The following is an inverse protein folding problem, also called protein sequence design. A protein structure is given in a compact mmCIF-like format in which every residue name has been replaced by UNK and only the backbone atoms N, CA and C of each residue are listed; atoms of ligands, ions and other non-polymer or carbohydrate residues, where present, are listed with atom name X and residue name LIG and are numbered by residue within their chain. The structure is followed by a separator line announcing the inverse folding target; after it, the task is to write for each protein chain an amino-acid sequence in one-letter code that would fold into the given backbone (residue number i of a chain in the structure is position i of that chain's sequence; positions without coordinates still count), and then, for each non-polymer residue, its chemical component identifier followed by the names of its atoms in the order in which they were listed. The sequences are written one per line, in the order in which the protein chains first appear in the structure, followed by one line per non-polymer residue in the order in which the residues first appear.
data_IF_754918802991
#
_entry.id   IF_754918802991
#
_cell.length_a   1.000
_cell.length_b   1.000
_cell.length_c   1.000
_cell.angle_alpha   90.00
_cell.angle_beta   90.00
_cell.angle_gamma   90.00
#
_symmetry.space_group_name_H-M   'P 1'
#
loop_
_entity.id
_entity.type
_entity.pdbx_description
1 polymer ?
#
# COMPACT_ATOMS: atom_id res chain seq x y z
N UNK A 1 -3.60 1.16 21.61
CA UNK A 1 -3.37 2.49 22.27
C UNK A 1 -2.14 2.52 22.20
N UNK A 2 -1.53 2.30 23.67
CA UNK A 2 -0.24 2.76 23.41
C UNK A 2 0.86 1.94 22.27
N UNK A 3 0.78 0.86 21.76
CA UNK A 3 1.74 0.40 20.26
C UNK A 3 1.78 1.20 19.46
N UNK A 4 -0.01 1.51 19.21
CA UNK A 4 -0.35 2.41 17.68
C UNK A 4 0.53 3.70 18.13
N UNK A 5 0.33 4.39 18.99
CA UNK A 5 1.05 5.47 19.09
C UNK A 5 2.33 5.61 18.83
N UNK A 6 3.16 4.93 19.28
CA UNK A 6 4.67 4.62 18.67
C UNK A 6 4.87 4.39 16.96
N UNK A 7 3.99 3.45 16.56
CA UNK A 7 3.75 3.25 15.30
C UNK A 7 3.75 4.49 14.84
N UNK A 8 2.81 5.38 14.83
CA UNK A 8 2.57 6.77 14.04
C UNK A 8 3.45 7.75 14.78
N UNK A 9 4.21 7.78 15.45
CA UNK A 9 5.27 8.23 15.61
C UNK A 9 6.71 8.28 14.92
N UNK A 10 6.72 7.00 14.53
CA UNK A 10 7.70 6.37 13.62
C UNK A 10 7.43 6.05 12.10
N UNK A 11 6.06 6.67 11.73
CA UNK A 11 5.54 6.79 10.44
C UNK A 11 5.17 5.14 10.22
N UNK A 12 4.79 4.18 11.49
CA UNK A 12 4.93 2.83 10.56
C UNK A 12 2.76 2.82 10.69
N UNK A 13 2.82 1.77 9.45
CA UNK A 13 1.82 1.38 9.74
C UNK A 13 1.20 0.11 9.76
N UNK A 14 2.38 -0.67 9.82
CA UNK A 14 2.23 -2.58 10.81
C UNK A 14 3.63 -2.73 11.21
N UNK A 15 3.89 -3.66 11.37
CA UNK A 15 5.12 -4.35 12.00
C UNK A 15 4.89 -6.10 12.75
N UNK A 16 5.34 -6.69 12.02
CA UNK A 16 5.57 -8.11 12.17
C UNK A 16 6.99 -8.31 13.19
N UNK A 17 6.41 -8.87 14.42
CA UNK A 17 7.74 -9.33 15.28
C UNK A 17 8.06 -10.60 15.17
N UNK A 18 9.25 -10.81 14.05
CA UNK A 18 9.87 -12.54 13.89
C UNK A 18 9.88 -13.57 15.34
N UNK A 19 10.55 -12.64 16.47
CA UNK A 19 10.53 -13.30 17.25
C UNK A 19 9.35 -13.95 18.32
N UNK A 20 8.25 -13.52 18.39
CA UNK A 20 6.88 -13.93 18.98
C UNK A 20 6.09 -14.65 18.30
N UNK A 21 6.26 -13.84 16.73
CA UNK A 21 5.90 -14.50 15.13
C UNK A 21 4.27 -13.82 15.30
N UNK A 22 4.20 -12.62 15.83
CA UNK A 22 3.32 -11.10 16.32
C UNK A 22 3.03 -10.33 15.09
N UNK A 23 2.31 -9.97 14.05
CA UNK A 23 2.03 -9.56 12.98
C UNK A 23 1.05 -8.02 14.32
N UNK A 24 1.29 -7.08 14.42
CA UNK A 24 1.11 -5.98 14.73
C UNK A 24 0.78 -4.69 14.01
N UNK A 25 -0.28 -4.08 13.77
CA UNK A 25 -0.79 -2.90 13.22
C UNK A 25 -1.34 -1.56 13.90
N UNK A 26 -0.91 -0.58 12.97
CA UNK A 26 -1.42 1.10 13.55
C UNK A 26 -2.48 1.13 13.15
N UNK A 27 -4.10 0.62 14.43
CA UNK A 27 -5.25 0.89 13.92
C UNK A 27 -5.36 2.35 14.95
N UNK A 28 -4.73 3.26 14.94
CA UNK A 28 -4.86 4.80 14.72
C UNK A 28 -4.98 5.32 13.30
N UNK A 29 -4.47 4.96 12.93
CA UNK A 29 -4.14 5.01 11.41
C UNK A 29 -5.44 5.35 11.04
N UNK A 30 -6.17 6.35 9.42
CA UNK A 30 -7.34 6.10 9.31
C UNK A 30 -7.91 4.98 8.34
N UNK A 31 -8.94 4.21 8.61
CA UNK A 31 -9.33 3.15 8.07
C UNK A 31 -9.21 2.49 7.41
N UNK A 32 -9.15 3.78 6.15
CA UNK A 32 -8.48 3.25 4.66
C UNK A 32 -7.53 2.28 4.74
N UNK A 33 -6.42 2.30 5.12
CA UNK A 33 -5.87 1.20 5.00
C UNK A 33 -5.02 0.24 6.19
N UNK A 34 -5.43 0.40 6.79
CA UNK A 34 -5.72 -0.69 8.63
C UNK A 34 -5.64 -1.86 7.87
N UNK A 35 -7.02 -2.05 7.15
CA UNK A 35 -7.39 -4.31 6.29
C UNK A 35 -6.36 -4.34 5.80
N UNK A 36 -5.04 -3.26 4.95
CA UNK A 36 -4.30 -4.00 3.97
C UNK A 36 -3.18 -3.72 4.55
N UNK A 37 -3.07 -2.94 5.72
CA UNK A 37 -1.68 -2.67 6.18
C UNK A 37 -1.80 -4.26 7.56
N UNK A 38 -2.98 -4.78 7.91
CA UNK A 38 -2.96 -6.28 9.01
C UNK A 38 -3.35 -6.95 7.87
N UNK A 39 -3.25 -7.75 6.22
CA UNK A 39 -2.93 -8.68 5.76
C UNK A 39 -1.65 -8.52 4.98
N UNK A 40 -0.73 -7.24 4.93
CA UNK A 40 0.87 -6.98 5.07
C UNK A 40 1.88 -8.16 5.93
N UNK A 41 0.97 -7.75 7.39
CA UNK A 41 1.53 -7.84 8.61
C UNK A 41 1.54 -9.71 8.83
N UNK A 42 0.36 -10.05 7.97
CA UNK A 42 0.34 -11.44 8.04
C UNK A 42 0.97 -12.40 7.09
N UNK A 43 1.31 -11.29 5.74
CA UNK A 43 2.18 -11.98 4.68
C UNK A 43 3.58 -12.06 5.48
N UNK A 44 4.34 -11.56 6.10
CA UNK A 44 5.13 -11.86 6.79
C UNK A 44 4.81 -12.89 7.83
N UNK A 45 4.17 -12.71 8.65
CA UNK A 45 4.03 -14.02 9.75
C UNK A 45 3.80 -15.21 8.81
N UNK A 46 3.34 -15.26 7.65
CA UNK A 46 3.25 -16.94 6.70
C UNK A 46 4.16 -16.66 5.55
N UNK A 47 5.62 -16.13 6.71
CA UNK A 47 7.30 -16.52 5.99
C UNK A 47 7.02 -15.81 4.61
N UNK A 48 6.40 -14.55 3.87
CA UNK A 48 6.71 -14.34 2.84
C UNK A 48 7.81 -13.01 3.30
N UNK A 49 9.15 -13.01 3.15
CA UNK A 49 10.14 -12.12 3.51
C UNK A 49 9.91 -10.92 3.14
N UNK A 50 9.82 -10.99 1.46
CA UNK A 50 9.53 -9.98 0.57
C UNK A 50 8.92 -8.79 0.84
N UNK A 51 9.20 -7.76 0.98
CA UNK A 51 8.25 -6.22 1.22
C UNK A 51 7.06 -6.37 0.46
N UNK A 52 7.61 -6.57 -1.30
CA UNK A 52 7.04 -6.52 -2.24
C UNK A 52 6.17 -7.84 -2.67
N UNK A 53 6.23 -8.43 -2.42
CA UNK A 53 5.41 -9.97 -2.17
C UNK A 53 4.64 -10.27 -1.14
N UNK A 54 4.95 -9.63 0.18
CA UNK A 54 4.08 -9.10 0.60
C UNK A 54 2.50 -8.45 0.80
N UNK A 55 3.20 -7.01 0.02
CA UNK A 55 2.12 -5.78 -0.56
C UNK A 55 1.39 -6.54 -1.21
N UNK A 56 1.88 -7.51 -2.21
CA UNK A 56 1.17 -8.19 -3.47
C UNK A 56 0.12 -9.10 -2.87
N UNK A 57 0.22 -9.85 -2.01
CA UNK A 57 -0.10 -10.50 -1.17
C UNK A 57 -1.56 -10.18 -0.32
N UNK A 58 -1.14 -9.23 0.60
CA UNK A 58 -1.83 -8.37 1.21
C UNK A 58 -3.02 -7.51 0.18
N UNK A 59 -2.47 -7.13 -0.88
CA UNK A 59 -3.68 -6.58 -1.91
C UNK A 59 -4.63 -8.27 -2.89
N UNK A 60 -4.11 -9.26 -2.62
CA UNK A 60 -4.95 -10.42 -3.49
C UNK A 60 -5.66 -10.61 -2.29
N UNK A 61 -5.15 -10.60 -1.02
CA UNK A 61 -6.45 -11.09 0.53
C UNK A 61 -7.24 -10.53 0.25
N UNK A 62 -6.83 -9.28 0.20
CA UNK A 62 -8.06 -8.10 0.70
C UNK A 62 -8.75 -8.03 -0.75
N UNK A 63 -8.52 -7.99 -1.95
CA UNK A 63 -9.48 -7.84 -3.14
C UNK A 63 -10.62 -9.47 -2.94
N UNK A 64 -10.08 -10.46 -2.71
CA UNK A 64 -10.66 -11.76 -2.67
C UNK A 64 -11.55 -11.59 -1.19
N UNK A 65 -11.56 -10.89 -0.60
CA UNK A 65 -12.67 -10.58 0.82
C UNK A 65 -13.98 -10.80 0.79
N UNK A 66 -14.89 -11.37 0.99
CA UNK A 66 -16.10 -11.39 1.01
C UNK A 66 -16.69 -9.44 1.65
N UNK A 67 -15.73 -9.03 2.64
CA UNK A 67 -16.22 -7.83 3.18
C UNK A 67 -15.68 -6.79 2.31
N UNK A 68 -16.50 -5.74 2.39
CA UNK A 68 -16.69 -4.64 1.31
C UNK A 68 -15.59 -3.57 1.67
N UNK A 69 -15.55 -3.34 3.35
CA UNK A 69 -14.12 -2.56 3.51
C UNK A 69 -13.25 -2.92 3.58
N UNK A 70 -12.69 -4.03 3.52
CA UNK A 70 -11.88 -5.19 3.33
C UNK A 70 -11.03 -5.11 2.01
N UNK A 71 -11.87 -5.63 1.06
CA UNK A 71 -11.75 -5.04 -0.16
C UNK A 71 -11.44 -3.63 -0.76
N UNK A 72 -11.97 -2.69 -0.01
CA UNK A 72 -11.52 -1.36 -0.35
C UNK A 72 -10.31 -0.77 0.06
N UNK A 73 -9.83 -1.51 1.03
CA UNK A 73 -8.46 -1.16 2.21
C UNK A 73 -7.81 -1.80 0.48
N UNK A 74 -7.50 -2.98 0.24
CA UNK A 74 -6.43 -3.81 -0.95
C UNK A 74 -6.82 -2.41 -1.91
N UNK A 75 -7.90 -2.57 -2.73
CA UNK A 75 -8.01 -1.92 -3.90
C UNK A 75 -7.56 -0.35 -3.84
N UNK A 76 -7.84 0.47 -2.93
CA UNK A 76 -6.93 1.82 -2.54
C UNK A 76 -5.42 1.84 -2.25
N UNK A 77 -5.12 0.86 -1.53
CA UNK A 77 -3.52 0.74 -1.21
C UNK A 77 -3.28 0.62 -3.02
N UNK A 78 -3.95 -0.36 -3.61
CA UNK A 78 -3.13 -0.50 -5.30
C UNK A 78 -3.26 0.77 -6.40
N UNK A 79 -4.26 1.19 -6.04
CA UNK A 79 -4.28 2.55 -6.78
C UNK A 79 -3.48 3.43 -6.21
N UNK A 80 -3.45 3.92 -4.94
CA UNK A 80 -1.98 4.63 -4.09
C UNK A 80 -1.21 4.74 -4.93
N UNK A 81 -0.38 3.14 -5.11
CA UNK A 81 1.16 2.63 -5.31
C UNK A 81 1.26 2.97 -6.46
N UNK A 82 -0.35 2.72 -7.58
CA UNK A 82 -0.06 2.74 -9.09
C UNK A 82 -0.47 4.31 -9.47
N UNK A 83 -0.95 4.41 -8.50
CA UNK A 83 -0.90 6.28 -8.83
C UNK A 83 0.17 6.83 -8.87
N UNK A 84 0.82 6.55 -7.72
CA UNK A 84 2.48 7.34 -7.36
C UNK A 84 3.42 7.12 -8.65
N UNK A 85 3.02 5.51 -9.12
CA UNK A 85 3.89 5.33 -10.15
C UNK A 85 3.98 6.37 -11.58
N UNK A 86 2.64 5.69 -11.52
CA UNK A 86 2.18 6.49 -12.99
C UNK A 86 2.88 8.13 -13.04
N UNK A 87 1.93 8.96 -11.86
CA UNK A 87 2.36 10.27 -11.51
C UNK A 87 3.70 10.74 -11.62
N UNK A 88 4.85 9.62 -11.25
CA UNK A 88 6.35 10.12 -11.66
C UNK A 88 6.51 9.44 -13.07
N UNK A 89 5.76 8.50 -13.72
CA UNK A 89 6.03 8.20 -14.96
C UNK A 89 5.33 9.50 -15.72
N UNK A 90 4.17 9.99 -15.66
CA UNK A 90 3.62 10.60 -16.96
C UNK A 90 2.44 11.12 -16.16
N UNK A 91 2.77 12.02 -15.50
CA UNK A 91 1.92 13.28 -14.64
C UNK A 91 0.70 13.76 -15.29
N UNK A 92 0.62 14.11 -16.44
CA UNK A 92 -0.43 14.23 -17.50
C UNK A 92 -1.45 13.19 -17.30
N UNK A 93 -1.06 11.36 -17.99
CA UNK A 93 -2.24 10.79 -17.68
C UNK A 93 -2.58 10.06 -15.94
N UNK A 94 -1.51 10.92 -15.33
CA UNK A 94 -2.17 10.52 -14.04
C UNK A 94 -3.04 11.55 -13.51
N UNK A 95 -3.02 12.54 -13.95
CA UNK A 95 -4.02 13.54 -14.33
C UNK A 95 -5.63 13.54 -14.80
N UNK A 96 -5.03 12.58 -15.94
CA UNK A 96 -6.37 12.71 -16.28
C UNK A 96 -7.29 11.14 -15.80
N UNK A 97 -6.58 9.73 -15.34
CA UNK A 97 -6.82 8.49 -14.67
C UNK A 97 -7.83 9.72 -13.38
N UNK A 98 -7.26 10.20 -12.67
CA UNK A 98 -7.85 10.90 -11.46
C UNK A 98 -9.57 11.40 -11.50
N UNK A 99 -9.19 12.24 -13.04
CA UNK A 99 -10.83 12.80 -13.23
C UNK A 99 -12.11 11.73 -12.97
N UNK A 100 -11.56 10.59 -13.23
CA UNK A 100 -12.86 9.20 -12.63
C UNK A 100 -13.21 8.42 -10.99
N UNK A 101 -11.82 10.00 -10.41
CA UNK A 101 -12.76 9.38 -8.63
C UNK A 101 -13.25 10.17 -8.54
N UNK A 102 -14.20 9.51 -7.31
CA UNK A 102 -15.65 10.11 -7.02
C UNK A 102 -14.72 11.42 -5.52
N UNK A 103 -16.05 12.22 -5.15
CA UNK A 103 -15.38 12.85 -4.02
C UNK A 103 -15.26 12.06 -2.78
N UNK A 104 -15.81 10.90 -2.66
CA UNK A 104 -15.53 9.88 -1.46
C UNK A 104 -14.45 9.22 -1.73
N UNK A 105 -13.68 9.15 -2.70
CA UNK A 105 -11.84 8.86 -2.67
C UNK A 105 -10.98 10.17 -2.14
N UNK A 106 -11.52 11.21 -3.09
CA UNK A 106 -10.50 12.48 -2.46
C UNK A 106 -10.38 12.98 -1.02
N UNK A 107 -11.66 12.65 -0.24
CA UNK A 107 -11.73 12.65 0.99
C UNK A 107 -11.26 11.53 1.99
N UNK A 108 -11.14 10.70 1.53
CA UNK A 108 -10.66 9.31 2.05
C UNK A 108 -8.82 9.67 2.18
N UNK A 109 -8.35 9.58 0.62
CA UNK A 109 -7.09 10.25 0.67
C UNK A 109 -6.77 11.61 1.26
N UNK A 110 -7.62 12.71 1.50
CA UNK A 110 -7.22 13.39 1.92
C UNK A 110 -7.12 13.33 3.77
N UNK A 111 -7.98 12.70 3.88
CA UNK A 111 -8.28 11.88 5.82
C UNK A 111 -6.58 11.35 6.15
N UNK A 112 -6.40 10.47 4.90
CA UNK A 112 -4.98 9.32 4.85
C UNK A 112 -3.83 10.44 5.03
N UNK A 113 -3.54 11.60 4.83
CA UNK A 113 -3.00 12.75 4.26
C UNK A 113 -2.45 13.43 5.22
N UNK A 114 -3.68 13.96 5.85
CA UNK A 114 -3.63 14.84 7.26
C UNK A 114 -3.39 14.26 8.62
N UNK A 115 -3.48 12.87 8.58
CA UNK A 115 -3.22 12.03 9.88
C UNK A 115 -1.86 12.14 9.96
N UNK A 116 -1.17 11.03 8.64
CA UNK A 116 0.10 11.36 8.48
C UNK A 116 1.18 12.77 8.42
N UNK A 117 0.42 13.75 7.84
CA UNK A 117 0.66 15.04 7.99
C UNK A 117 0.99 15.94 9.43
N UNK A 118 0.12 15.34 10.57
CA UNK A 118 0.23 15.53 11.65
C UNK A 118 1.27 15.21 12.50
N UNK A 119 1.93 14.48 11.95
CA UNK A 119 3.49 14.18 13.02
C UNK A 119 4.67 14.82 12.13
N UNK A 120 5.64 14.58 13.40
CA UNK A 120 6.54 15.76 12.55
C UNK A 120 7.53 15.63 11.79
N UNK A 121 8.45 16.35 11.32
CA UNK A 121 9.23 16.40 10.20
C UNK A 121 10.34 15.19 10.03
N UNK A 122 10.17 14.91 11.42
CA UNK A 122 11.70 13.77 11.00
C UNK A 122 11.11 12.39 11.44
N UNK A 123 9.18 11.97 11.65
CA UNK A 123 8.77 10.84 10.76
C UNK A 123 8.34 11.35 9.38
N UNK A 124 8.00 12.39 9.23
CA UNK A 124 7.62 12.43 7.46
C UNK A 124 9.29 12.04 6.68
N UNK A 125 10.05 12.44 7.46
CA UNK A 125 11.61 12.07 6.77
C UNK A 125 11.73 10.63 6.73
N UNK A 126 11.47 9.69 7.81
CA UNK A 126 11.88 8.65 8.06
C UNK A 126 10.75 7.43 7.18
N UNK A 127 9.47 8.07 6.85
CA UNK A 127 8.89 7.64 5.71
C UNK A 127 9.52 7.91 4.49
N UNK A 128 10.03 8.81 4.35
CA UNK A 128 10.55 9.29 2.96
C UNK A 128 11.89 8.66 3.08
N UNK A 129 12.45 7.55 3.97
CA UNK A 129 13.79 7.59 4.11
C UNK A 129 13.66 5.69 3.84
N UNK A 130 12.54 5.37 3.93
CA UNK A 130 12.08 3.51 4.18
C UNK A 130 11.67 3.52 2.05
N UNK A 131 11.15 4.77 1.83
CA UNK A 131 10.88 4.94 0.62
C UNK A 131 12.18 4.88 -0.18
N UNK A 132 13.03 5.92 0.20
CA UNK A 132 14.55 5.64 -0.65
C UNK A 132 15.20 4.51 -0.04
N UNK A 133 15.12 3.70 0.97
CA UNK A 133 16.38 2.65 1.22
C UNK A 133 15.16 1.51 0.34
N UNK A 134 14.25 1.79 0.20
CA UNK A 134 13.36 0.79 -0.21
C UNK A 134 13.83 0.64 -2.08
N UNK A 135 13.63 2.09 -2.71
CA UNK A 135 13.98 2.42 -4.06
C UNK A 135 15.80 1.93 -4.12
N UNK A 136 16.71 2.30 -3.35
CA UNK A 136 18.15 2.17 -2.97
C UNK A 136 18.67 0.28 -3.09
N UNK A 137 17.96 -0.11 -2.14
CA UNK A 137 17.87 -1.12 -1.88
C UNK A 137 17.77 -2.86 -3.62
N UNK A 138 16.54 -1.85 -3.83
CA UNK A 138 15.70 -2.64 -5.14
C UNK A 138 16.01 -1.92 -6.59
N UNK A 139 17.27 -1.17 -6.51
CA UNK A 139 18.27 -0.73 -7.77
C UNK A 139 18.84 -2.31 -8.00
N UNK A 140 18.21 -3.19 -8.68
CA UNK A 140 19.15 -3.87 -9.74
C UNK A 140 19.05 -3.66 -10.90
N UNK A 141 19.72 -4.29 -11.66
CA UNK A 141 20.22 -4.18 -13.04
C UNK A 141 19.18 -4.52 -14.12
N UNK A 142 17.73 -4.67 -14.15
CA UNK A 142 16.60 -4.83 -14.83
C UNK A 142 16.64 -4.07 -16.35
N UNK A 143 16.89 -4.41 -17.46
CA UNK A 143 16.81 -3.26 -18.54
C UNK A 143 15.21 -3.04 -19.28
N UNK A 144 14.34 -3.41 -18.03
CA UNK A 144 12.79 -2.97 -17.87
C UNK A 144 12.27 -1.86 -16.91
N UNK A 145 11.91 -1.19 -17.04
CA UNK A 145 11.62 0.12 -16.12
C UNK A 145 10.56 -0.70 -15.32
N UNK A 146 11.24 -0.28 -14.07
CA UNK A 146 10.47 -0.94 -13.10
C UNK A 146 9.68 0.43 -12.15
N UNK A 147 8.64 0.20 -11.29
CA UNK A 147 7.99 1.06 -11.27
C UNK A 147 7.65 1.06 -9.47
N UNK A 148 8.37 -0.38 -9.04
CA UNK A 148 8.43 -0.24 -7.77
C UNK A 148 7.99 -1.73 -7.69
N UNK A 149 8.46 -2.98 -7.04
CA UNK A 149 8.12 -4.29 -7.57
C UNK A 149 6.61 -4.62 -7.24
N UNK A 150 6.57 -4.45 -6.25
CA UNK A 150 4.58 -4.87 -5.86
C UNK A 150 3.75 -3.68 -6.97
N UNK A 151 4.12 -2.72 -7.52
CA UNK A 151 3.68 -2.22 -9.09
C UNK A 151 3.37 -3.44 -9.88
N UNK A 152 4.98 -3.42 -10.43
CA UNK A 152 5.00 -4.44 -11.40
C UNK A 152 4.26 -5.78 -11.37
N UNK A 153 4.21 -6.67 -9.98
CA UNK A 153 3.69 -7.22 -9.37
C UNK A 153 2.29 -7.64 -10.07
N UNK A 154 1.42 -6.10 -9.28
CA UNK A 154 -0.03 -5.77 -10.05
C UNK A 154 -0.29 -5.91 -11.65
N UNK A 155 0.64 -4.83 -12.41
CA UNK A 155 0.53 -5.11 -13.32
C UNK A 155 0.75 -6.38 -14.41
N UNK A 156 1.70 -7.56 -13.62
CA UNK A 156 2.03 -8.61 -14.86
C UNK A 156 0.48 -9.61 -13.86
N UNK A 157 -0.10 -9.37 -12.65
CA UNK A 157 -0.94 -9.91 -12.72
C UNK A 157 -2.60 -9.88 -13.70
N UNK A 158 -2.56 -8.38 -13.63
CA UNK A 158 -3.93 -7.39 -14.28
C UNK A 158 -3.82 -7.57 -15.82
N UNK A 159 -2.45 -7.96 -16.23
CA UNK A 159 -2.02 -8.36 -17.58
C UNK A 159 -2.51 -9.95 -17.61
N UNK A 160 -2.16 -10.57 -16.78
CA UNK A 160 -2.25 -11.95 -17.09
C UNK A 160 -3.68 -12.77 -16.90
N UNK A 161 -4.59 -11.90 -15.91
CA UNK A 161 -5.96 -12.20 -15.31
C UNK A 161 -7.10 -11.50 -15.97
N UNK A 162 -6.47 -10.27 -16.79
CA UNK A 162 -7.80 -8.91 -16.73
C UNK A 162 -7.70 -8.14 -15.58
N UNK A 163 -8.49 -7.31 -16.06
CA UNK A 163 -8.61 -6.60 -14.27
C UNK A 163 -9.72 -6.79 -13.62
N UNK A 164 -9.63 -6.71 -12.08
CA UNK A 164 -10.42 -7.26 -11.40
C UNK A 164 -12.02 -6.97 -11.44
N UNK A 165 -12.00 -6.10 -11.97
CA UNK A 165 -13.66 -5.27 -12.68
C UNK A 165 -14.20 -6.41 -13.40
N UNK A 166 -13.38 -7.12 -14.39
CA UNK A 166 -14.22 -7.93 -15.19
C UNK A 166 -14.58 -9.63 -14.48
N UNK A 167 -14.53 -9.76 -13.34
CA UNK A 167 -15.12 -10.93 -12.55
C UNK A 167 -16.40 -10.25 -11.95
N UNK A 168 -16.36 -8.95 -11.60
CA UNK A 168 -17.53 -8.62 -10.58
C UNK A 168 -18.76 -8.35 -11.31
N UNK A 169 -18.45 -8.82 -12.83
CA UNK A 169 -19.99 -8.46 -14.22
C UNK A 169 -20.53 -9.53 -14.43
N UNK A 170 -20.33 -10.71 -14.02
CA UNK A 170 -20.39 -12.49 -14.57
C UNK A 170 -21.30 -13.11 -13.19
#
# INVERSE_FOLDING_TARGET
MLWSNGLSAQGISGIYIGLTAEPNVNVLQPPLLVYQAAAHEMAHQMGIASENEAEFTAYLACENSSDPNVRYSGLIFALIISGNALYKADSERYLEATKTYGDAIWRDLSDYDAYWDSFDEEVQQSADKRNDAYLKHNSQQSGILSYGESVDLLLAYAAKYGSAFDYALN
#
